data_IF_957700962725
#
_entry.id   IF_957700962725
#
_cell.length_a   1.000
_cell.length_b   1.000
_cell.length_c   1.000
_cell.angle_alpha   90.00
_cell.angle_beta   90.00
_cell.angle_gamma   90.00
#
_symmetry.space_group_name_H-M   'P 1'
#
loop_
_entity.id
_entity.type
_entity.pdbx_description
1 polymer ?
#
# COMPACT_ATOMS: atom_id res chain seq x y z
N UNK A 1 32.20 11.00 -15.83
CA UNK A 1 31.09 10.66 -15.09
C UNK A 1 30.89 10.12 -13.93
N UNK A 2 31.11 11.13 -12.90
CA UNK A 2 31.34 10.27 -11.32
C UNK A 2 30.15 10.20 -10.39
N UNK A 3 29.14 9.22 -10.38
CA UNK A 3 28.07 8.83 -9.65
C UNK A 3 28.76 9.53 -8.41
N UNK A 4 27.91 10.85 -8.09
CA UNK A 4 27.87 11.47 -6.32
C UNK A 4 27.20 10.08 -5.74
N UNK A 5 27.88 10.00 -4.71
CA UNK A 5 27.65 9.04 -3.23
C UNK A 5 26.64 10.06 -2.92
N UNK A 6 25.47 9.55 -2.63
CA UNK A 6 24.59 10.26 -1.77
C UNK A 6 23.97 9.18 -0.66
N UNK A 7 24.91 9.79 0.24
CA UNK A 7 24.74 8.90 1.67
C UNK A 7 23.10 9.74 2.51
N UNK A 8 22.26 9.55 2.08
CA UNK A 8 20.69 10.10 2.59
C UNK A 8 20.15 8.60 2.81
N UNK A 9 19.89 8.69 4.30
CA UNK A 9 19.64 7.77 4.97
C UNK A 9 17.86 8.15 5.32
N UNK A 10 17.10 7.10 4.45
CA UNK A 10 15.61 7.34 4.74
C UNK A 10 15.37 7.19 6.09
N UNK A 11 14.43 8.27 6.88
CA UNK A 11 13.57 8.32 7.74
C UNK A 11 12.41 7.60 7.44
N UNK A 12 12.09 6.44 8.31
CA UNK A 12 10.33 6.15 8.35
C UNK A 12 9.63 6.54 9.80
N UNK A 13 8.77 7.28 9.24
CA UNK A 13 7.49 7.59 10.47
C UNK A 13 6.27 6.56 10.57
N UNK A 14 6.05 6.09 11.32
CA UNK A 14 4.21 4.89 11.29
C UNK A 14 3.22 5.82 10.94
N UNK A 15 2.66 5.89 9.72
CA UNK A 15 1.61 6.78 9.33
C UNK A 15 0.23 6.11 10.14
N UNK A 16 -0.01 5.21 10.00
CA UNK A 16 -1.32 3.84 10.08
C UNK A 16 -0.74 2.82 10.03
N UNK A 17 -2.14 1.66 10.81
CA UNK A 17 -2.07 0.10 9.98
C UNK A 17 -3.20 0.16 9.49
N UNK A 18 -3.44 -0.81 8.49
CA UNK A 18 -4.79 -1.07 8.00
C UNK A 18 -5.23 -2.65 8.06
N UNK A 19 -6.35 -2.42 8.09
CA UNK A 19 -6.65 -4.42 8.54
C UNK A 19 -8.36 -4.10 7.73
N UNK A 20 -8.22 -5.44 6.37
CA UNK A 20 -8.90 -5.62 5.93
C UNK A 20 -9.69 -7.03 5.86
N UNK A 21 -11.12 -6.61 5.88
CA UNK A 21 -12.01 -8.20 5.41
C UNK A 21 -12.00 -8.47 4.18
N UNK A 22 -11.61 -9.76 3.57
CA UNK A 22 -12.32 -10.05 1.85
C UNK A 22 -13.47 -10.66 1.73
N UNK A 23 -13.97 -10.95 0.85
CA UNK A 23 -14.55 -12.02 0.50
C UNK A 23 -13.79 -13.49 -0.09
N UNK A 24 -14.16 -14.46 -0.10
CA UNK A 24 -13.62 -15.34 -0.90
C UNK A 24 -12.86 -15.20 -2.07
N UNK A 25 -11.88 -15.24 -2.08
CA UNK A 25 -11.07 -15.37 -3.27
C UNK A 25 -11.67 -16.13 -4.65
N UNK A 26 -11.76 -15.06 -5.85
CA UNK A 26 -11.35 -15.89 -6.56
C UNK A 26 -10.13 -16.64 -7.38
N UNK A 27 -9.90 -17.73 -7.30
CA UNK A 27 -8.97 -18.40 -7.67
C UNK A 27 -9.05 -18.50 -9.77
N UNK A 28 -7.97 -18.05 -10.46
CA UNK A 28 -7.66 -17.91 -11.98
C UNK A 28 -6.43 -18.46 -11.93
N UNK A 29 -6.34 -19.91 -12.50
CA UNK A 29 -5.11 -20.47 -13.03
C UNK A 29 -4.50 -19.76 -14.37
N UNK A 30 -3.58 -19.39 -14.86
CA UNK A 30 -3.06 -18.83 -16.02
C UNK A 30 -1.59 -19.32 -16.12
N UNK A 31 -1.07 -19.10 -17.53
CA UNK A 31 0.00 -19.29 -17.87
C UNK A 31 1.29 -18.81 -16.93
N UNK A 32 1.18 -17.78 -16.26
CA UNK A 32 2.19 -16.90 -15.29
C UNK A 32 2.06 -16.85 -14.15
N UNK A 33 1.36 -18.07 -13.39
CA UNK A 33 1.10 -18.38 -12.03
C UNK A 33 -0.48 -18.06 -11.69
N UNK A 34 -1.12 -18.05 -10.97
CA UNK A 34 -1.92 -18.28 -10.18
C UNK A 34 -2.31 -16.36 -9.78
N UNK A 35 -3.80 -16.08 -10.66
CA UNK A 35 -4.12 -14.89 -10.50
C UNK A 35 -5.21 -15.27 -9.43
N UNK A 36 -5.24 -14.43 -8.12
CA UNK A 36 -6.59 -14.18 -7.12
C UNK A 36 -6.94 -13.05 -7.08
N UNK A 37 -8.24 -12.58 -7.08
CA UNK A 37 -9.19 -12.00 -7.23
C UNK A 37 -9.70 -11.58 -5.50
N UNK A 38 -9.02 -10.55 -5.05
CA UNK A 38 -9.78 -10.00 -3.43
C UNK A 38 -11.20 -9.38 -3.17
N UNK A 39 -12.04 -9.32 -2.98
CA UNK A 39 -12.86 -8.02 -3.16
C UNK A 39 -12.97 -7.83 -1.68
N UNK A 40 -13.05 -6.10 -1.54
CA UNK A 40 -12.64 -5.92 0.08
C UNK A 40 -14.33 -5.53 0.19
N UNK A 41 -14.33 -6.48 1.66
CA UNK A 41 -15.69 -6.52 2.16
C UNK A 41 -15.90 -5.47 2.76
N UNK A 42 -15.01 -4.87 4.03
CA UNK A 42 -14.90 -4.02 5.24
C UNK A 42 -13.40 -3.75 5.22
N UNK A 43 -13.27 -2.76 6.27
CA UNK A 43 -11.48 -2.86 6.59
C UNK A 43 -12.21 -1.38 7.76
N UNK A 44 -11.14 -1.13 8.59
CA UNK A 44 -10.84 -0.22 9.67
C UNK A 44 -9.29 -0.02 9.39
N UNK A 45 -8.44 1.31 9.65
CA UNK A 45 -7.10 1.92 9.62
C UNK A 45 -7.09 2.89 10.76
N UNK A 46 -6.02 2.89 10.96
CA UNK A 46 -5.75 3.72 12.62
C UNK A 46 -4.37 4.26 12.46
N UNK A 47 -3.93 5.45 12.89
CA UNK A 47 -2.47 5.51 12.92
C UNK A 47 -2.32 6.51 14.00
N UNK A 48 -1.34 8.07 14.12
CA UNK A 48 -1.43 8.25 15.12
C UNK A 48 -2.45 9.75 14.93
N UNK A 49 -2.50 10.12 13.68
CA UNK A 49 -3.38 11.49 13.33
C UNK A 49 -4.44 11.12 12.45
N UNK A 50 -4.66 9.96 11.86
CA UNK A 50 -5.47 9.32 10.86
C UNK A 50 -6.20 8.20 11.54
N UNK A 51 -7.57 8.05 10.96
CA UNK A 51 -8.04 6.89 11.48
C UNK A 51 -9.45 6.68 10.87
N UNK A 52 -9.75 5.58 10.15
CA UNK A 52 -11.50 5.17 9.76
C UNK A 52 -11.41 4.16 9.25
N UNK A 53 -12.69 3.65 8.17
CA UNK A 53 -12.95 2.69 7.52
C UNK A 53 -12.40 2.80 6.04
N UNK A 54 -12.37 1.34 5.63
CA UNK A 54 -12.16 0.20 4.32
C UNK A 54 -13.36 0.58 3.91
N UNK A 55 -13.75 1.27 2.74
CA UNK A 55 -14.72 1.25 2.22
C UNK A 55 -15.13 -0.40 1.27
N UNK A 56 -16.36 -1.12 1.10
CA UNK A 56 -16.67 -2.10 0.19
C UNK A 56 -16.43 -1.56 -1.58
N UNK A 57 -15.87 -2.15 -2.06
CA UNK A 57 -15.77 -2.03 -3.95
C UNK A 57 -14.32 -1.51 -3.79
N UNK A 58 -13.42 -2.05 -3.36
CA UNK A 58 -11.91 -2.07 -3.61
C UNK A 58 -11.66 -3.48 -3.64
N UNK A 59 -10.26 -3.90 -4.62
CA UNK A 59 -10.04 -5.05 -4.09
C UNK A 59 -8.56 -5.49 -4.66
N UNK A 60 -7.74 -6.53 -3.93
CA UNK A 60 -6.25 -7.34 -4.26
C UNK A 60 -6.61 -8.31 -5.36
N UNK A 61 -5.96 -7.36 -6.76
CA UNK A 61 -5.51 -8.57 -7.82
C UNK A 61 -3.90 -9.58 -7.57
N UNK A 62 -3.97 -10.06 -7.00
CA UNK A 62 -2.88 -10.65 -6.64
C UNK A 62 -2.22 -11.71 -7.73
N UNK A 63 -1.21 -11.39 -8.11
CA UNK A 63 -0.37 -12.67 -8.78
C UNK A 63 0.11 -13.40 -8.24
N UNK A 64 0.35 -14.67 -8.05
CA UNK A 64 0.88 -15.37 -7.50
C UNK A 64 1.65 -16.30 -8.54
N UNK A 65 3.12 -15.62 -8.94
CA UNK A 65 3.80 -16.00 -9.74
C UNK A 65 4.51 -17.59 -9.57
N UNK A 66 4.93 -17.97 -11.33
CA UNK A 66 5.68 -19.86 -11.31
C UNK A 66 6.67 -19.39 -10.32
N UNK A 67 7.48 -18.10 -10.71
CA UNK A 67 8.81 -17.52 -9.20
C UNK A 67 8.58 -17.45 -7.99
N UNK A 68 7.61 -18.04 -6.96
CA UNK A 68 7.14 -17.93 -5.54
C UNK A 68 7.28 -16.56 -5.05
N UNK A 69 7.03 -15.74 -6.45
CA UNK A 69 6.75 -14.28 -5.67
C UNK A 69 5.22 -13.92 -5.50
N UNK A 70 4.13 -13.81 -5.12
CA UNK A 70 3.22 -12.73 -4.98
C UNK A 70 3.17 -11.37 -5.21
N UNK A 71 2.74 -10.69 -6.26
CA UNK A 71 2.17 -9.82 -6.70
C UNK A 71 1.42 -8.70 -6.60
N UNK A 72 1.32 -8.06 -6.06
CA UNK A 72 -0.08 -7.55 -4.99
C UNK A 72 -0.11 -6.08 -6.58
N UNK A 73 -1.53 -5.92 -6.79
CA UNK A 73 -2.39 -4.93 -7.46
C UNK A 73 -3.91 -4.15 -6.46
N UNK A 74 -3.83 -3.80 -5.66
CA UNK A 74 -4.31 -3.03 -4.48
C UNK A 74 -5.36 -1.79 -4.88
N UNK A 75 -6.15 -2.22 -5.46
CA UNK A 75 -7.12 -0.74 -5.16
C UNK A 75 -8.08 -0.39 -4.24
N UNK A 76 -8.35 0.62 -3.27
CA UNK A 76 -9.43 0.74 -2.41
C UNK A 76 -9.85 2.33 -1.91
N UNK A 77 -10.68 2.45 -1.38
CA UNK A 77 -11.19 3.91 -0.86
C UNK A 77 -11.18 3.66 0.48
N UNK A 78 -10.58 4.57 0.97
CA UNK A 78 -10.56 4.95 2.87
C UNK A 78 -11.71 5.81 2.82
N UNK A 79 -12.20 6.15 4.07
CA UNK A 79 -12.36 7.01 4.42
C UNK A 79 -12.39 7.23 5.85
N UNK A 80 -12.18 8.79 6.37
CA UNK A 80 -11.61 9.27 7.54
C UNK A 80 -13.11 9.10 8.35
N UNK A 81 -12.67 8.98 9.77
CA UNK A 81 -14.06 9.67 10.63
C UNK A 81 -14.54 10.86 10.83
N UNK A 82 -13.82 11.80 9.72
CA UNK A 82 -14.39 12.61 9.58
C UNK A 82 -15.31 13.18 8.37
N UNK A 83 -15.08 11.96 7.74
CA UNK A 83 -15.73 12.03 6.21
C UNK A 83 -14.81 12.00 4.97
N UNK A 84 -13.40 12.48 5.11
CA UNK A 84 -12.91 12.94 4.00
C UNK A 84 -12.71 11.03 3.26
N UNK A 85 -12.87 11.43 1.56
CA UNK A 85 -12.12 10.05 0.90
C UNK A 85 -11.29 9.89 0.49
N UNK A 86 -10.41 8.82 0.82
CA UNK A 86 -8.61 8.76 -0.27
C UNK A 86 -8.82 7.44 -0.59
N UNK A 87 -8.35 7.65 -2.17
CA UNK A 87 -8.12 6.45 -2.33
C UNK A 87 -6.73 5.89 -2.32
N UNK A 88 -6.56 4.69 -2.37
CA UNK A 88 -5.49 4.11 -2.24
C UNK A 88 -4.80 3.15 -3.62
N UNK A 89 -3.90 3.54 -3.97
CA UNK A 89 -3.06 2.46 -5.06
C UNK A 89 -2.04 2.11 -4.30
N UNK A 90 -2.19 0.69 -4.16
CA UNK A 90 -0.98 0.05 -3.47
C UNK A 90 -0.52 -1.53 -4.08
N UNK A 91 1.07 -1.35 -4.59
CA UNK A 91 1.18 -2.22 -5.56
C UNK A 91 2.28 -3.14 -4.26
N UNK A 92 2.94 -4.27 -4.07
CA UNK A 92 3.77 -4.79 -3.83
C UNK A 92 4.39 -6.19 -4.16
N UNK A 93 5.08 -6.65 -2.85
CA UNK A 93 5.80 -8.29 -3.71
C UNK A 93 5.95 -8.73 -2.06
N UNK A 94 5.09 -10.01 -2.36
CA UNK A 94 5.24 -10.73 -0.87
C UNK A 94 6.00 -12.24 -1.77
N UNK A 95 7.11 -12.35 -0.64
CA UNK A 95 8.31 -13.93 -0.53
C UNK A 95 7.73 -14.41 0.11
N UNK A 96 7.21 -16.36 -0.18
CA UNK A 96 7.26 -16.85 1.01
C UNK A 96 7.82 -18.33 0.76
N UNK A 97 7.91 -18.72 1.34
CA UNK A 97 8.10 -20.36 1.22
C UNK A 97 7.62 -21.09 0.43
N UNK A 98 7.99 -22.58 -0.42
CA UNK A 98 6.98 -22.94 -0.82
C UNK A 98 5.81 -23.82 0.20
N UNK A 99 6.44 -24.00 1.42
CA UNK A 99 5.63 -24.98 2.04
C UNK A 99 4.01 -23.64 2.09
N UNK A 100 4.56 -22.55 2.54
CA UNK A 100 3.70 -21.60 2.74
C UNK A 100 2.85 -21.37 1.79
N UNK A 101 3.42 -20.96 0.71
CA UNK A 101 2.73 -20.94 -0.56
C UNK A 101 1.39 -21.83 -0.70
N UNK A 102 1.90 -23.29 -0.66
CA UNK A 102 0.85 -24.22 -0.70
C UNK A 102 -0.33 -23.61 -0.13
N UNK A 103 -0.04 -23.46 1.20
CA UNK A 103 -0.86 -23.34 2.46
C UNK A 103 -1.88 -22.00 2.57
N UNK A 104 -0.76 -20.78 1.85
CA UNK A 104 -1.92 -20.16 1.13
C UNK A 104 -2.92 -20.20 -0.05
N UNK A 105 -2.61 -21.27 -0.85
CA UNK A 105 -3.35 -21.32 -1.88
C UNK A 105 -4.46 -22.16 -1.63
N UNK A 106 -4.54 -22.90 -0.38
CA UNK A 106 -5.34 -23.68 0.00
C UNK A 106 -6.50 -23.14 0.73
N UNK A 107 -6.17 -21.86 1.16
CA UNK A 107 -7.07 -20.84 2.05
C UNK A 107 -6.94 -20.91 3.27
N UNK A 108 -5.62 -21.13 3.91
CA UNK A 108 -4.99 -21.24 5.46
C UNK A 108 -4.49 -19.78 5.75
N UNK A 109 -4.67 -19.86 7.04
CA UNK A 109 -3.71 -18.40 7.21
C UNK A 109 -2.14 -18.56 7.60
N UNK A 110 -1.80 -17.64 7.01
CA UNK A 110 -0.49 -17.76 6.89
C UNK A 110 0.02 -16.24 7.83
N UNK A 111 1.29 -16.76 8.57
CA UNK A 111 1.76 -15.74 9.78
C UNK A 111 2.74 -14.67 8.87
N UNK A 112 2.63 -13.54 9.92
CA UNK A 112 3.76 -12.60 9.25
C UNK A 112 5.72 -12.83 9.08
N UNK A 113 5.48 -13.84 9.94
CA UNK A 113 7.02 -14.65 9.76
C UNK A 113 7.58 -15.70 8.95
N UNK A 114 6.34 -15.96 8.32
CA UNK A 114 6.37 -16.96 7.53
C UNK A 114 6.32 -16.43 5.75
N UNK A 115 5.80 -14.96 5.70
CA UNK A 115 6.18 -14.56 4.17
C UNK A 115 7.19 -13.11 4.74
N UNK A 116 7.78 -12.66 3.98
CA UNK A 116 8.25 -11.11 3.63
C UNK A 116 7.67 -10.52 2.54
N UNK A 117 6.22 -9.71 2.94
CA UNK A 117 6.27 -8.62 2.14
C UNK A 117 6.46 -7.03 2.02
N UNK A 118 6.52 -6.36 1.25
CA UNK A 118 7.04 -5.27 0.85
C UNK A 118 5.70 -4.68 -0.22
N UNK A 119 5.23 -3.33 0.70
CA UNK A 119 4.51 -2.93 -0.47
C UNK A 119 4.51 -1.16 -0.62
N UNK A 120 4.56 -0.44 -1.32
CA UNK A 120 4.29 0.68 -2.04
C UNK A 120 2.65 1.33 -1.89
N UNK A 121 2.16 1.87 -0.91
CA UNK A 121 1.12 2.49 -0.91
C UNK A 121 1.02 3.68 -1.39
N UNK A 122 -0.07 4.68 -2.05
CA UNK A 122 -0.10 6.13 -2.75
C UNK A 122 -1.57 5.82 -2.27
N UNK A 123 -1.32 7.46 -1.76
CA UNK A 123 -2.39 7.60 -1.35
C UNK A 123 -3.07 9.33 -2.51
N UNK A 124 -4.43 9.13 -2.55
CA UNK A 124 -5.33 10.30 -3.54
C UNK A 124 -6.15 11.12 -2.54
N UNK A 125 -6.39 12.33 -2.19
CA UNK A 125 -7.08 13.07 -1.85
C UNK A 125 -6.80 14.49 -2.28
N UNK A 126 -8.54 15.01 -1.98
CA UNK A 126 -8.06 16.63 -1.74
C UNK A 126 -8.53 17.40 -0.26
N UNK A 127 -8.61 16.71 0.58
CA UNK A 127 -8.80 17.38 1.89
C UNK A 127 -7.70 17.73 2.41
N UNK A 128 -7.64 18.81 2.30
CA UNK A 128 -6.11 19.57 3.82
C UNK A 128 -6.43 19.20 4.47
N UNK A 129 -6.94 18.41 5.59
CA UNK A 129 -6.92 17.86 6.36
C UNK A 129 -6.04 16.70 6.82
N UNK A 130 -6.22 16.56 5.53
CA UNK A 130 -5.61 14.91 5.58
C UNK A 130 -4.01 15.21 4.84
N UNK A 131 -4.01 15.95 3.84
CA UNK A 131 -2.96 16.47 3.17
C UNK A 131 -1.73 16.77 4.34
N UNK A 132 -2.14 17.78 4.75
CA UNK A 132 -1.28 18.53 6.27
C UNK A 132 -1.40 19.77 5.07
N UNK A 133 -1.77 20.35 5.07
CA UNK A 133 -2.05 21.54 3.60
C UNK A 133 -0.85 22.15 2.99
N UNK A 134 -1.01 21.04 2.17
CA UNK A 134 0.65 20.43 1.13
C UNK A 134 -0.25 20.99 -0.24
N UNK A 135 -0.78 21.94 -1.07
CA UNK A 135 -1.85 22.24 -2.25
C UNK A 135 -1.45 21.29 -3.30
N UNK A 136 0.01 20.93 -3.09
CA UNK A 136 0.80 20.45 -3.94
C UNK A 136 0.80 18.52 -3.93
N UNK A 137 0.44 17.98 -2.85
CA UNK A 137 0.53 16.51 -2.36
C UNK A 137 -0.43 15.97 -2.57
N UNK A 138 -1.53 15.60 -3.55
CA UNK A 138 -2.26 15.15 -3.95
C UNK A 138 -2.48 13.53 -4.23
N UNK A 139 -0.89 13.47 -3.89
CA UNK A 139 -0.44 12.14 -4.19
C UNK A 139 1.03 11.99 -2.83
N UNK A 140 1.09 11.07 -1.76
CA UNK A 140 1.83 10.69 -1.08
C UNK A 140 1.62 9.22 -0.73
N UNK A 141 3.56 8.91 -0.03
CA UNK A 141 3.77 7.47 -0.06
C UNK A 141 3.32 7.27 1.48
N UNK A 142 3.17 6.21 1.99
CA UNK A 142 3.40 5.91 3.31
C UNK A 142 4.61 6.52 3.91
N UNK A 143 5.79 6.41 3.16
CA UNK A 143 6.82 7.36 3.74
C UNK A 143 6.71 8.89 3.62
N UNK A 144 6.00 9.73 4.51
CA UNK A 144 6.46 10.99 4.46
C UNK A 144 8.53 11.35 3.88
N UNK A 145 9.15 11.57 3.17
CA UNK A 145 10.18 11.66 2.95
C UNK A 145 10.23 13.22 3.32
N UNK A 146 10.91 13.70 4.43
CA UNK A 146 11.01 14.77 4.89
C UNK A 146 12.42 14.83 3.86
N UNK A 147 12.46 15.49 3.01
CA UNK A 147 13.73 16.17 2.26
C UNK A 147 13.65 17.48 2.92
N UNK A 148 15.13 17.78 3.39
CA UNK A 148 15.33 18.79 3.87
C UNK A 148 15.28 19.89 3.08
N UNK A 149 15.31 20.07 1.84
CA UNK A 149 15.00 21.14 0.70
C UNK A 149 13.61 21.02 0.46
N UNK A 150 12.39 20.44 0.96
CA UNK A 150 10.99 20.71 1.17
C UNK A 150 10.76 21.96 2.23
N UNK A 151 10.95 21.80 2.94
CA UNK A 151 11.11 22.92 4.12
C UNK A 151 10.80 24.21 3.93
N UNK A 152 11.40 24.74 3.06
CA UNK A 152 11.53 26.22 2.71
C UNK A 152 10.98 26.21 1.36
N UNK A 153 9.83 26.77 1.36
CA UNK A 153 9.00 26.91 0.94
C UNK A 153 9.09 28.25 0.18
N UNK A 154 10.25 28.61 -0.73
CA UNK A 154 9.96 30.10 -1.63
C UNK A 154 11.08 30.02 -3.03
N UNK A 155 11.16 28.55 -3.36
CA UNK A 155 11.46 28.59 -5.24
C UNK A 155 10.61 27.45 -5.89
N UNK A 156 10.30 27.76 -6.94
CA UNK A 156 9.36 26.65 -8.01
C UNK A 156 10.94 26.21 -8.51
N UNK A 157 10.52 24.48 -8.59
CA UNK A 157 11.65 23.94 -9.76
C UNK A 157 11.08 24.32 -10.74
N UNK A 158 11.54 24.69 -11.59
CA UNK A 158 11.74 25.04 -13.33
C UNK A 158 11.79 23.53 -13.35
N UNK A 159 10.85 23.48 -14.91
CA UNK A 159 10.44 22.34 -15.67
C UNK A 159 11.19 21.06 -16.11
#
# INVERSE_FOLDING_TARGET
>A
MTLVDIDARPALEHLLDIRIGFHPAQIIPTPVGIRMSYAIREGRFAGPDIRGAVLPGGGDSVLLGTDQVARLDVRATLRTDDGALIHLTNTGRIHMSPEAMQRFSSGELIRHHECYGRSSPLFDTDDERVTGGSPRCTRWRSTRCRCPRCTTASSPCAD
#
